data_IF_965547694933
#
_entry.id   IF_965547694933
#
_cell.length_a   1.000
_cell.length_b   1.000
_cell.length_c   1.000
_cell.angle_alpha   90.00
_cell.angle_beta   90.00
_cell.angle_gamma   90.00
#
_symmetry.space_group_name_H-M   'P 1'
#
loop_
_entity.id
_entity.type
_entity.pdbx_description
1 polymer ?
#
# COMPACT_ATOMS: atom_id res chain seq x y z
N UNK A 1 -24.47 -2.60 21.76
CA UNK A 1 -23.38 -2.56 20.41
C UNK A 1 -22.16 -3.02 21.50
N UNK A 2 -21.47 -4.15 21.37
CA UNK A 2 -20.37 -5.25 21.37
C UNK A 2 -19.39 -4.48 21.48
N UNK A 3 -18.63 -3.38 21.81
CA UNK A 3 -17.69 -2.90 21.29
C UNK A 3 -16.19 -3.50 21.01
N UNK A 4 -16.16 -4.62 22.01
CA UNK A 4 -15.08 -5.74 21.92
C UNK A 4 -15.31 -6.56 20.85
N UNK A 5 -16.40 -7.00 20.33
CA UNK A 5 -16.51 -7.82 19.17
C UNK A 5 -16.16 -7.49 17.71
N UNK A 6 -15.85 -5.75 18.07
CA UNK A 6 -15.61 -4.57 16.58
C UNK A 6 -14.12 -4.83 16.61
N UNK A 7 -14.03 -4.52 17.68
CA UNK A 7 -11.94 -4.97 17.96
C UNK A 7 -11.15 -6.12 17.66
N UNK A 8 -12.17 -7.26 18.07
CA UNK A 8 -11.59 -8.43 18.15
C UNK A 8 -12.06 -9.38 16.41
N UNK A 9 -12.28 -8.79 15.85
CA UNK A 9 -12.12 -8.76 14.14
C UNK A 9 -10.75 -8.47 13.98
N UNK A 10 -10.03 -9.80 13.62
CA UNK A 10 -8.51 -9.88 13.10
C UNK A 10 -7.98 -8.70 12.81
N UNK A 11 -7.33 -7.53 13.47
CA UNK A 11 -7.00 -6.27 13.12
C UNK A 11 -5.65 -6.54 12.29
N UNK A 12 -4.61 -7.74 12.22
CA UNK A 12 -4.22 -8.20 11.59
C UNK A 12 -4.35 -8.22 9.91
N UNK A 13 -5.48 -8.78 9.86
CA UNK A 13 -6.66 -8.21 8.22
C UNK A 13 -6.68 -7.62 8.22
N UNK A 14 -7.27 -6.43 8.78
CA UNK A 14 -7.90 -5.31 8.49
C UNK A 14 -6.19 -4.53 8.00
N UNK A 15 -5.54 -4.25 8.57
CA UNK A 15 -3.78 -3.69 7.91
C UNK A 15 -3.50 -4.59 6.83
N UNK A 16 -3.19 -5.71 7.11
CA UNK A 16 -2.32 -6.77 6.09
C UNK A 16 -2.66 -6.52 4.52
N UNK A 17 -4.28 -7.00 4.20
CA UNK A 17 -4.96 -6.69 3.05
C UNK A 17 -5.09 -5.41 2.40
N UNK A 18 -5.28 -3.81 2.56
CA UNK A 18 -4.71 -3.37 2.36
C UNK A 18 -3.60 -2.64 1.89
N UNK A 19 -2.92 -3.40 3.21
CA UNK A 19 -0.78 -3.17 2.96
C UNK A 19 -0.66 -3.83 1.43
N UNK A 20 -1.16 -5.18 1.20
CA UNK A 20 -0.72 -5.70 0.04
C UNK A 20 -2.01 -5.22 -1.00
N UNK A 21 -2.51 -4.43 -1.24
CA UNK A 21 -3.29 -3.32 -2.24
C UNK A 21 -2.49 -2.60 -2.88
N UNK A 22 -2.08 -1.76 -1.78
CA UNK A 22 -0.79 -0.77 -1.49
C UNK A 22 -0.05 -1.09 -2.24
N UNK A 23 0.90 -2.03 -1.69
CA UNK A 23 2.13 -2.24 -2.63
C UNK A 23 2.09 -2.70 -3.79
N UNK A 24 1.06 -3.45 -4.33
CA UNK A 24 0.73 -4.03 -5.54
C UNK A 24 0.35 -2.55 -6.44
N UNK A 25 -0.37 -1.74 -5.96
CA UNK A 25 -0.18 -0.02 -6.11
C UNK A 25 0.87 0.40 -6.86
N UNK A 26 1.71 0.56 -5.50
CA UNK A 26 3.50 0.78 -5.90
C UNK A 26 4.01 0.81 -6.83
N UNK A 27 3.93 -0.85 -7.12
CA UNK A 27 4.37 -1.75 -8.10
C UNK A 27 4.22 -1.20 -9.62
N UNK A 28 3.03 -1.49 -9.49
CA UNK A 28 1.91 -1.06 -10.37
C UNK A 28 2.45 0.50 -11.38
N UNK A 29 2.34 1.68 -10.52
CA UNK A 29 2.70 3.05 -10.57
C UNK A 29 4.16 3.25 -10.39
N UNK A 30 5.35 2.78 -10.63
CA UNK A 30 6.55 2.46 -10.77
C UNK A 30 6.68 1.98 -11.79
N UNK A 31 6.41 1.19 -12.24
CA UNK A 31 6.35 0.15 -13.40
C UNK A 31 5.62 1.40 -14.45
N UNK A 32 4.86 1.96 -14.57
CA UNK A 32 3.86 3.24 -15.56
C UNK A 32 4.99 4.07 -15.19
N UNK A 33 5.83 4.35 -14.37
CA UNK A 33 6.26 5.61 -14.81
C UNK A 33 7.69 5.15 -15.29
N UNK A 34 8.50 3.90 -14.97
CA UNK A 34 9.47 3.80 -15.63
C UNK A 34 9.55 3.06 -17.00
N UNK A 35 8.50 3.41 -17.66
CA UNK A 35 8.06 3.06 -18.90
C UNK A 35 7.67 4.69 -19.49
N UNK A 36 7.70 5.76 -19.09
CA UNK A 36 8.08 6.90 -19.10
C UNK A 36 9.18 7.52 -19.43
N UNK A 37 10.14 6.75 -19.32
CA UNK A 37 11.99 7.86 -18.90
C UNK A 37 12.72 7.39 -20.38
N UNK A 38 12.04 6.34 -21.44
CA UNK A 38 12.49 6.66 -22.68
C UNK A 38 11.70 7.48 -23.69
N UNK A 39 10.84 7.92 -23.25
CA UNK A 39 10.08 8.93 -24.46
C UNK A 39 10.47 10.07 -24.71
N UNK A 40 10.62 11.11 -25.68
CA UNK A 40 11.38 12.27 -26.17
C UNK A 40 10.23 13.13 -25.65
N UNK A 41 9.04 13.23 -24.77
CA UNK A 41 8.54 13.92 -24.61
C UNK A 41 8.04 13.46 -23.01
N UNK A 42 8.58 13.76 -21.57
CA UNK A 42 8.66 13.61 -20.91
C UNK A 42 7.70 14.42 -20.04
N UNK A 43 7.56 15.29 -20.58
CA UNK A 43 6.24 16.46 -20.26
C UNK A 43 4.79 16.26 -20.53
N UNK A 44 5.10 15.17 -21.70
CA UNK A 44 3.44 14.81 -21.92
C UNK A 44 2.51 13.98 -20.72
N UNK A 45 2.69 14.18 -19.38
CA UNK A 45 2.02 14.35 -18.26
C UNK A 45 0.57 13.77 -18.56
N UNK A 46 0.01 12.41 -19.04
CA UNK A 46 -1.00 12.26 -18.76
C UNK A 46 -1.05 12.38 -17.30
N UNK A 47 -2.70 12.86 -17.30
CA UNK A 47 -3.38 13.58 -16.24
C UNK A 47 -2.76 13.01 -14.64
N UNK A 48 -2.68 11.46 -14.89
CA UNK A 48 -1.97 10.78 -13.36
C UNK A 48 -0.39 10.91 -13.15
N UNK A 49 -0.35 11.63 -12.11
CA UNK A 49 0.92 11.66 -11.62
C UNK A 49 1.10 10.17 -11.11
N UNK A 50 1.71 9.13 -12.06
CA UNK A 50 2.46 7.82 -11.59
C UNK A 50 3.74 8.26 -10.21
N UNK A 51 4.36 9.16 -10.07
CA UNK A 51 5.81 9.27 -9.16
C UNK A 51 4.88 9.52 -8.24
N UNK A 52 3.96 10.33 -7.61
CA UNK A 52 3.49 10.85 -6.75
C UNK A 52 2.51 9.48 -6.14
N UNK A 53 1.89 8.88 -7.04
CA UNK A 53 1.15 7.46 -6.47
C UNK A 53 1.86 6.34 -6.09
N UNK A 54 2.84 6.39 -6.82
CA UNK A 54 4.16 5.58 -6.32
C UNK A 54 4.61 5.47 -4.94
N UNK A 55 4.90 7.17 -4.81
CA UNK A 55 5.42 7.38 -3.24
C UNK A 55 4.02 6.71 -2.44
N UNK A 56 3.09 7.51 -2.54
CA UNK A 56 1.89 7.43 -1.40
C UNK A 56 1.38 5.88 -1.38
N UNK A 57 1.79 5.40 -2.26
CA UNK A 57 0.96 4.09 -2.42
C UNK A 57 2.47 2.88 -1.69
N UNK A 58 3.73 3.32 -2.01
CA UNK A 58 4.82 2.83 -1.45
C UNK A 58 4.53 3.27 -0.14
N UNK A 59 4.03 4.28 0.73
CA UNK A 59 4.43 4.57 2.25
C UNK A 59 3.62 3.89 2.57
N UNK A 60 2.37 4.00 2.34
CA UNK A 60 0.81 3.04 2.74
C UNK A 60 1.13 2.16 3.06
N UNK A 61 1.82 1.28 1.79
CA UNK A 61 2.05 -0.53 2.04
C UNK A 61 3.33 -0.58 3.40
N UNK A 62 4.20 0.35 3.44
CA UNK A 62 5.12 0.14 4.84
C UNK A 62 4.30 0.35 5.74
N UNK A 63 3.87 1.38 5.70
CA UNK A 63 2.72 1.31 7.40
C UNK A 63 1.98 0.73 7.20
N UNK A 64 1.41 -0.12 6.77
CA UNK A 64 0.14 -1.20 6.55
C UNK A 64 0.96 -2.62 7.06
N UNK A 65 1.66 -2.90 5.96
CA UNK A 65 2.17 -4.12 6.32
C UNK A 65 3.05 -4.42 7.67
N UNK A 66 3.96 -3.17 7.93
CA UNK A 66 5.12 -3.11 9.21
C UNK A 66 3.76 -3.03 10.69
N UNK A 67 2.62 -2.64 10.38
CA UNK A 67 1.46 -2.60 11.64
C UNK A 67 1.21 -4.27 11.87
N UNK A 68 0.72 -4.25 10.67
CA UNK A 68 0.60 -6.06 10.45
C UNK A 68 1.49 -7.15 10.84
N UNK A 69 2.56 -6.62 9.86
CA UNK A 69 4.05 -7.85 10.66
C UNK A 69 4.14 -7.74 12.41
N UNK A 70 4.19 -6.37 13.35
CA UNK A 70 4.03 -5.84 14.61
C UNK A 70 2.53 -6.87 15.36
N UNK A 71 1.22 -6.63 14.63
CA UNK A 71 0.57 -7.82 15.21
C UNK A 71 0.90 -8.78 15.15
N UNK A 72 1.10 -9.43 14.35
CA UNK A 72 1.59 -11.24 13.95
C UNK A 72 2.53 -11.21 14.85
N UNK A 73 3.96 -10.55 14.93
CA UNK A 73 4.97 -10.34 16.35
C UNK A 73 4.34 -10.58 17.49
N UNK A 74 3.55 -9.85 18.36
CA UNK A 74 3.24 -9.51 19.43
C UNK A 74 2.39 -11.08 19.55
N UNK A 75 1.58 -11.77 18.80
CA UNK A 75 1.58 -13.19 19.49
C UNK A 75 -0.32 -13.45 19.07
N UNK A 76 -0.50 -12.31 18.21
CA UNK A 76 -1.93 -12.33 17.96
C UNK A 76 -1.76 -13.49 16.77
N UNK A 77 -2.43 -15.20 17.21
CA UNK A 77 -2.54 -15.72 16.37
C UNK A 77 -3.46 -15.57 14.85
N UNK A 78 -3.34 -15.54 13.46
CA UNK A 78 -3.42 -15.16 12.64
C UNK A 78 -4.82 -16.80 12.10
#
# INVERSE_FOLDING_TARGET
>A
MDWQALMDEDWVWYFLMPGIAAAILALAAWRADRRRIGRSNPDAVGWLPWRDIAFWATLAALLLLGAALRGYLSGDPI
#
